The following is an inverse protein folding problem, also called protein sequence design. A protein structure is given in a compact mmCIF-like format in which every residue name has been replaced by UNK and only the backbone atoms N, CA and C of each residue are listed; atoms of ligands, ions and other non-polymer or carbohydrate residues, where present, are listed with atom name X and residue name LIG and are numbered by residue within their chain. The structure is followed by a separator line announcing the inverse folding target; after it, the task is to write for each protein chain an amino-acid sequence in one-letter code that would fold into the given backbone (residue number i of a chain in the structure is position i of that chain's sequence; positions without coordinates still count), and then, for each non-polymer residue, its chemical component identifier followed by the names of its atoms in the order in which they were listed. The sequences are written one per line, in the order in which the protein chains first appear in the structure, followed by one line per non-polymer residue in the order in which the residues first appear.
data_IF_914087582044
#
_entry.id   IF_914087582044
#
_cell.length_a   1.000
_cell.length_b   1.000
_cell.length_c   1.000
_cell.angle_alpha   90.00
_cell.angle_beta   90.00
_cell.angle_gamma   90.00
#
_symmetry.space_group_name_H-M   'P 1'
#
loop_
_entity.id
_entity.type
_entity.pdbx_description
1 polymer ?
#
# COMPACT_ATOMS: atom_id res chain seq x y z
N UNK A 1 -21.97 18.10 1.90
CA UNK A 1 -20.45 18.57 1.80
C UNK A 1 -20.39 19.67 0.72
N UNK A 2 -20.45 20.76 0.77
CA UNK A 2 -20.30 21.47 -0.58
C UNK A 2 -18.76 22.33 -0.10
N UNK A 3 -17.85 21.42 -0.49
CA UNK A 3 -16.59 21.77 -0.73
C UNK A 3 -16.56 23.10 -1.80
N UNK A 4 -16.90 24.15 -1.74
CA UNK A 4 -17.12 25.74 -2.35
C UNK A 4 -15.69 26.09 -2.00
N UNK A 5 -14.86 26.51 -2.67
CA UNK A 5 -13.75 27.64 -2.13
C UNK A 5 -12.78 27.16 -2.10
N UNK A 6 -12.16 27.06 -2.60
CA UNK A 6 -10.37 26.99 -2.43
C UNK A 6 -10.00 25.31 -2.14
N UNK A 7 -9.39 24.57 -3.08
CA UNK A 7 -8.34 24.01 -2.78
C UNK A 7 -8.05 23.02 -1.39
N UNK A 8 -9.57 22.62 -0.44
CA UNK A 8 -9.46 21.62 0.45
C UNK A 8 -9.59 20.29 -0.08
N UNK A 9 -8.08 20.35 -0.96
CA UNK A 9 -8.23 18.75 -0.79
C UNK A 9 -8.20 18.16 0.56
N UNK A 10 -9.38 17.03 0.39
CA UNK A 10 -9.02 15.97 1.15
C UNK A 10 -7.54 15.11 1.10
N UNK A 11 -6.68 16.38 1.83
CA UNK A 11 -5.15 15.36 1.50
C UNK A 11 -4.79 14.43 3.06
N UNK A 12 -4.69 13.35 2.69
CA UNK A 12 -4.57 12.58 4.19
C UNK A 12 -5.86 12.48 5.18
N UNK A 13 -6.67 11.49 4.95
CA UNK A 13 -7.84 11.16 5.79
C UNK A 13 -7.90 9.74 6.58
N UNK A 14 -8.85 10.15 7.84
CA UNK A 14 -8.32 9.19 8.63
C UNK A 14 -9.89 8.85 8.75
N UNK A 15 -10.65 7.78 8.55
CA UNK A 15 -12.08 6.80 8.40
C UNK A 15 -11.88 6.28 9.64
N UNK A 16 -12.80 6.12 11.19
CA UNK A 16 -12.47 5.23 11.72
C UNK A 16 -13.84 4.69 12.75
N UNK A 17 -14.31 3.80 13.02
CA UNK A 17 -15.65 3.47 13.43
C UNK A 17 -16.16 1.90 13.28
N UNK A 18 -16.70 1.65 14.33
CA UNK A 18 -17.47 0.15 13.94
C UNK A 18 -17.98 0.00 12.64
N UNK A 19 -18.35 -1.79 12.51
CA UNK A 19 -18.65 -2.08 10.80
C UNK A 19 -20.38 -1.72 11.27
N UNK A 20 -20.92 -1.34 9.89
CA UNK A 20 -22.28 -1.16 9.83
C UNK A 20 -22.52 0.74 10.42
N UNK A 21 -21.77 1.41 10.58
CA UNK A 21 -21.57 3.10 11.22
C UNK A 21 -21.47 3.83 9.76
N UNK A 22 -21.06 2.89 8.56
CA UNK A 22 -21.37 4.07 7.42
C UNK A 22 -19.52 4.68 6.88
N UNK A 23 -18.87 4.00 7.10
CA UNK A 23 -17.26 4.85 7.15
C UNK A 23 -17.15 3.77 5.31
N UNK A 24 -17.63 2.95 4.91
CA UNK A 24 -17.46 2.37 3.23
C UNK A 24 -18.43 3.80 2.64
N UNK A 25 -19.66 3.94 3.04
CA UNK A 25 -20.58 4.61 2.42
C UNK A 25 -19.57 6.30 2.12
N UNK A 26 -19.26 6.88 3.43
CA UNK A 26 -18.39 8.25 3.43
C UNK A 26 -16.96 7.90 2.53
N UNK A 27 -16.37 6.46 2.38
CA UNK A 27 -15.26 6.38 1.72
C UNK A 27 -15.52 6.61 0.00
N UNK A 28 -17.19 5.43 -0.37
CA UNK A 28 -17.18 6.09 -1.43
C UNK A 28 -17.19 7.20 -1.48
N UNK A 29 -17.89 8.30 -1.37
CA UNK A 29 -18.45 9.12 -1.37
C UNK A 29 -17.01 10.43 -1.79
N UNK A 30 -16.03 10.32 -1.05
CA UNK A 30 -15.11 10.48 -1.12
C UNK A 30 -14.33 10.35 -2.04
N UNK A 31 -14.17 8.91 -2.27
CA UNK A 31 -14.07 8.28 -3.82
C UNK A 31 -14.40 9.29 -5.40
N UNK A 32 -15.71 8.88 -5.20
CA UNK A 32 -16.72 9.85 -6.21
C UNK A 32 -16.22 11.00 -6.40
N UNK A 33 -16.14 12.32 -5.58
CA UNK A 33 -15.62 13.65 -5.34
C UNK A 33 -14.40 13.65 -5.39
N UNK A 34 -13.07 13.34 -5.28
CA UNK A 34 -11.74 12.91 -5.64
C UNK A 34 -11.65 12.87 -7.44
N UNK A 35 -12.43 11.63 -7.59
CA UNK A 35 -12.50 11.26 -9.25
C UNK A 35 -13.07 12.70 -9.81
N UNK A 36 -14.35 13.23 -9.60
CA UNK A 36 -15.12 14.00 -10.06
C UNK A 36 -14.12 15.14 -10.03
N UNK A 37 -13.06 15.85 -9.13
CA UNK A 37 -11.96 16.60 -9.45
C UNK A 37 -10.96 16.44 -10.49
N UNK A 38 -10.93 15.20 -11.43
CA UNK A 38 -9.88 15.03 -12.03
C UNK A 38 -8.89 14.15 -11.50
N UNK A 39 -8.76 13.64 -9.97
CA UNK A 39 -7.70 12.68 -9.81
C UNK A 39 -8.01 11.95 -10.02
N UNK A 40 -6.47 10.85 -10.15
CA UNK A 40 -7.01 9.26 -10.41
C UNK A 40 -7.09 8.61 -8.67
N UNK A 41 -7.79 7.54 -8.63
CA UNK A 41 -7.82 7.09 -7.46
C UNK A 41 -7.69 5.77 -7.59
N UNK A 42 -6.87 5.40 -6.42
CA UNK A 42 -6.58 3.88 -6.10
C UNK A 42 -6.96 3.56 -4.98
N UNK A 43 -8.00 2.11 -5.21
CA UNK A 43 -8.56 1.83 -3.79
C UNK A 43 -8.25 0.21 -3.68
N UNK A 44 -7.42 -0.31 -2.61
CA UNK A 44 -7.52 -1.10 -1.77
C UNK A 44 -8.55 -1.47 -1.31
N UNK A 45 -9.49 -3.22 -1.55
CA UNK A 45 -10.54 -2.95 -1.23
C UNK A 45 -10.47 -4.93 -0.99
N UNK A 46 -10.10 -5.39 0.57
CA UNK A 46 -10.62 -6.58 0.74
C UNK A 46 -11.81 -6.99 1.53
N UNK A 47 -12.78 -6.57 0.36
CA UNK A 47 -14.27 -7.46 0.87
C UNK A 47 -14.53 -7.24 -0.47
N UNK A 48 -14.40 -6.60 -1.21
CA UNK A 48 -14.95 -6.63 -2.77
C UNK A 48 -16.42 -5.73 -2.44
N UNK A 49 -16.55 -4.77 -2.02
CA UNK A 49 -17.54 -3.68 -1.82
C UNK A 49 -17.33 -2.57 -2.81
N UNK A 50 -16.48 -2.00 -3.76
CA UNK A 50 -16.10 -1.07 -4.59
C UNK A 50 -16.08 -1.37 -5.86
N UNK A 51 -16.73 -2.97 -6.51
CA UNK A 51 -16.44 -3.51 -7.62
C UNK A 51 -17.55 -2.66 -8.34
N UNK A 52 -18.89 -2.12 -7.64
CA UNK A 52 -20.16 -1.64 -8.99
C UNK A 52 -19.55 -0.41 -8.57
N UNK A 53 -18.79 0.19 -7.89
CA UNK A 53 -19.00 1.53 -7.84
C UNK A 53 -17.43 2.05 -9.15
N UNK A 54 -16.23 1.10 -8.92
CA UNK A 54 -15.12 1.22 -9.88
C UNK A 54 -15.89 0.41 -10.97
N UNK A 55 -17.01 0.00 -11.35
CA UNK A 55 -17.94 -0.43 -13.31
C UNK A 55 -18.61 1.15 -13.54
N UNK A 56 -19.31 1.50 -12.43
CA UNK A 56 -19.90 2.77 -12.34
C UNK A 56 -19.05 3.95 -13.13
N UNK A 57 -18.00 4.21 -12.60
CA UNK A 57 -17.01 5.27 -12.73
C UNK A 57 -15.80 5.03 -13.96
N UNK A 58 -16.64 3.82 -14.83
CA UNK A 58 -15.45 3.46 -15.79
C UNK A 58 -14.10 3.25 -15.48
N UNK A 59 -13.86 2.53 -14.71
CA UNK A 59 -12.44 2.06 -13.69
C UNK A 59 -12.55 0.72 -14.30
N UNK A 60 -11.14 -0.02 -13.58
CA UNK A 60 -10.69 -1.50 -13.72
C UNK A 60 -10.55 -1.66 -12.33
N UNK A 61 -10.95 -3.06 -12.08
CA UNK A 61 -11.11 -3.71 -10.90
C UNK A 61 -10.23 -5.24 -10.89
N UNK A 62 -9.17 -5.25 -10.17
CA UNK A 62 -8.12 -5.99 -10.40
C UNK A 62 -7.79 -6.61 -9.30
N UNK A 63 -8.79 -8.37 -9.17
CA UNK A 63 -8.29 -8.86 -7.91
C UNK A 63 -7.11 -9.66 -8.31
N UNK A 64 -6.46 -9.59 -7.46
CA UNK A 64 -4.99 -10.11 -7.41
C UNK A 64 -5.12 -11.74 -7.26
N UNK A 65 -6.26 -12.35 -5.96
CA UNK A 65 -6.46 -13.25 -5.86
C UNK A 65 -6.83 -14.26 -7.09
N UNK A 66 -7.33 -13.76 -8.25
CA UNK A 66 -7.97 -14.48 -9.05
C UNK A 66 -6.70 -15.21 -9.63
N UNK A 67 -5.56 -14.70 -9.95
CA UNK A 67 -4.45 -15.16 -10.70
C UNK A 67 -4.03 -14.70 -12.14
N UNK A 68 -4.99 -13.94 -12.74
CA UNK A 68 -5.23 -13.23 -14.10
C UNK A 68 -4.06 -11.97 -14.05
N UNK A 69 -4.53 -11.33 -12.78
CA UNK A 69 -3.28 -10.07 -12.56
C UNK A 69 -1.95 -10.56 -12.16
N UNK A 70 -1.05 -9.34 -12.15
CA UNK A 70 0.41 -9.86 -12.02
C UNK A 70 0.81 -8.16 -11.61
N UNK A 71 1.58 -7.90 -10.55
CA UNK A 71 2.78 -6.57 -10.48
C UNK A 71 3.70 -7.31 -10.70
N UNK A 72 4.52 -7.20 -11.28
CA UNK A 72 6.10 -7.77 -10.81
C UNK A 72 6.35 -6.61 -10.26
N UNK A 73 7.25 -7.62 -9.27
CA UNK A 73 7.81 -7.25 -8.15
C UNK A 73 9.29 -6.87 -8.72
N UNK A 74 9.90 -7.20 -9.66
CA UNK A 74 11.81 -7.17 -10.52
C UNK A 74 10.92 -5.60 -11.26
N UNK A 75 9.89 -5.71 -11.85
CA UNK A 75 9.88 -4.51 -12.29
C UNK A 75 10.40 -2.68 -11.54
N UNK A 76 11.60 -2.21 -11.63
CA UNK A 76 12.00 -1.55 -10.94
C UNK A 76 10.78 -0.06 -10.57
N UNK A 77 10.37 0.44 -9.62
CA UNK A 77 9.18 1.61 -9.48
C UNK A 77 10.49 2.85 -9.78
N UNK A 78 9.42 4.01 -10.13
CA UNK A 78 10.37 4.91 -10.05
C UNK A 78 10.50 5.88 -9.24
N UNK A 79 10.99 5.67 -8.20
CA UNK A 79 11.11 6.69 -6.74
C UNK A 79 11.56 8.20 -7.00
N UNK A 80 11.11 8.97 -6.63
CA UNK A 80 11.39 10.75 -7.22
C UNK A 80 12.90 10.54 -6.68
N UNK A 81 13.33 10.60 -7.90
CA UNK A 81 14.57 11.83 -7.98
C UNK A 81 15.20 12.83 -7.33
N UNK A 82 14.15 13.70 -6.74
CA UNK A 82 14.07 15.02 -6.23
C UNK A 82 13.47 14.88 -4.98
N UNK A 83 14.45 13.60 -3.89
CA UNK A 83 14.21 14.61 -2.81
C UNK A 83 15.13 15.82 -2.76
N UNK A 84 14.15 17.10 -3.26
CA UNK A 84 14.71 18.07 -3.20
C UNK A 84 16.22 18.18 -2.12
N UNK A 85 17.24 19.43 -2.97
CA UNK A 85 18.28 19.31 -2.17
C UNK A 85 17.92 20.01 -0.26
N UNK A 86 16.84 20.34 -0.26
CA UNK A 86 16.11 20.63 1.03
C UNK A 86 15.30 19.71 1.77
N UNK A 87 15.10 18.46 1.95
CA UNK A 87 14.89 17.40 2.72
C UNK A 87 16.11 16.63 3.14
N UNK A 88 16.46 17.72 4.16
CA UNK A 88 17.51 17.76 5.33
C UNK A 88 17.27 16.71 6.23
N UNK A 89 16.26 15.71 6.44
CA UNK A 89 15.95 14.21 7.15
C UNK A 89 15.79 13.17 6.10
N UNK A 90 16.33 12.70 4.89
CA UNK A 90 17.34 11.98 4.62
C UNK A 90 18.85 12.06 4.89
N UNK A 91 19.07 10.62 4.89
CA UNK A 91 20.88 10.38 5.07
C UNK A 91 21.42 10.56 3.67
N UNK A 92 22.49 11.37 3.55
CA UNK A 92 23.16 11.69 2.67
C UNK A 92 23.48 10.35 1.50
N UNK A 93 23.61 9.41 2.06
CA UNK A 93 23.54 8.22 1.33
C UNK A 93 22.41 7.83 0.50
N UNK A 94 21.21 8.24 1.08
CA UNK A 94 19.93 7.77 0.43
C UNK A 94 19.99 8.88 -0.70
N UNK A 95 20.74 10.19 -0.54
CA UNK A 95 20.42 11.47 -1.82
C UNK A 95 21.25 10.97 -3.36
N UNK A 96 22.21 9.86 -2.99
CA UNK A 96 22.88 9.62 -3.93
C UNK A 96 22.77 8.04 -4.85
N UNK A 97 21.99 7.49 -4.10
CA UNK A 97 21.95 6.09 -4.56
C UNK A 97 20.66 5.77 -5.74
N UNK A 98 21.29 5.65 -6.63
CA UNK A 98 20.20 5.55 -8.02
C UNK A 98 18.87 4.67 -7.79
N UNK A 99 18.06 4.38 -8.72
CA UNK A 99 16.78 3.76 -8.83
C UNK A 99 16.94 2.76 -8.63
N UNK A 100 17.71 2.13 -9.22
CA UNK A 100 18.18 0.48 -9.11
C UNK A 100 18.10 0.07 -7.57
N UNK A 101 19.79 1.00 -7.39
CA UNK A 101 19.85 0.88 -5.95
C UNK A 101 18.90 0.52 -4.93
N UNK A 102 18.20 1.78 -4.92
CA UNK A 102 16.81 1.96 -4.32
C UNK A 102 15.61 0.69 -4.33
N UNK A 103 15.44 0.11 -5.58
CA UNK A 103 14.74 -0.72 -5.56
C UNK A 103 15.23 -2.10 -5.05
N UNK A 104 16.20 -2.28 -5.88
CA UNK A 104 17.32 -3.65 -4.59
C UNK A 104 17.00 -3.51 -3.46
N UNK A 105 16.92 -2.32 -3.00
CA UNK A 105 17.31 -2.69 -1.45
C UNK A 105 15.09 -2.66 -0.69
N UNK A 106 14.23 -2.23 -1.63
CA UNK A 106 12.89 -2.65 -1.46
C UNK A 106 12.41 -3.94 -1.96
N UNK A 107 13.60 -4.79 -2.76
CA UNK A 107 13.34 -6.18 -2.72
C UNK A 107 13.83 -6.94 -1.65
N UNK A 108 14.88 -6.48 -1.25
CA UNK A 108 15.47 -7.11 0.47
C UNK A 108 14.39 -7.48 1.09
N UNK A 109 13.29 -6.24 1.48
CA UNK A 109 12.18 -5.90 2.15
C UNK A 109 11.24 -6.75 1.97
N UNK A 110 10.77 -6.77 0.60
CA UNK A 110 9.89 -7.93 -0.08
C UNK A 110 10.11 -9.39 0.43
N UNK A 111 11.23 -9.43 0.09
CA UNK A 111 11.69 -10.98 0.55
C UNK A 111 11.70 -11.26 1.68
N UNK A 112 12.21 -10.48 3.10
CA UNK A 112 11.87 -10.51 3.65
C UNK A 112 10.59 -10.77 4.51
N UNK A 113 9.70 -10.03 3.68
CA UNK A 113 7.82 -9.50 4.15
C UNK A 113 7.31 -11.44 3.84
N UNK A 114 8.07 -11.99 2.72
CA UNK A 114 7.27 -13.05 2.26
C UNK A 114 8.31 -14.18 2.65
N UNK A 115 9.08 -14.37 3.54
CA UNK A 115 9.93 -15.30 4.18
C UNK A 115 10.91 -14.77 5.42
N UNK A 116 11.53 -15.01 6.11
CA UNK A 116 12.14 -14.93 7.31
C UNK A 116 13.15 -15.19 6.26
N UNK A 117 13.75 -14.72 5.78
CA UNK A 117 15.48 -14.82 5.09
C UNK A 117 16.33 -14.14 6.33
N UNK A 118 17.36 -14.77 6.20
CA UNK A 118 18.32 -14.65 7.21
C UNK A 118 19.08 -13.41 6.16
N UNK A 119 20.01 -12.31 6.98
CA UNK A 119 20.77 -11.35 6.43
C UNK A 119 21.56 -12.00 5.61
N UNK A 120 22.56 -13.05 5.46
CA UNK A 120 23.18 -13.51 4.48
C UNK A 120 22.72 -13.97 3.23
N UNK A 121 21.29 -14.42 3.36
CA UNK A 121 20.38 -14.68 2.49
C UNK A 121 20.07 -13.98 1.59
N UNK A 122 19.63 -12.80 2.24
CA UNK A 122 18.79 -11.72 1.75
C UNK A 122 20.49 -10.88 0.87
N UNK A 123 21.70 -11.19 1.37
CA UNK A 123 22.58 -10.35 0.32
C UNK A 123 23.20 -11.06 -0.67
N UNK A 124 22.99 -12.39 -0.57
CA UNK A 124 23.51 -13.28 -1.57
C UNK A 124 22.05 -12.88 -2.60
N UNK A 125 21.02 -12.57 -2.26
CA UNK A 125 19.57 -12.21 -3.28
C UNK A 125 20.24 -10.95 -4.13
N UNK A 126 20.36 -10.08 -2.99
CA UNK A 126 21.14 -9.24 -3.90
C UNK A 126 21.81 -9.02 -4.38
N UNK A 127 23.24 -9.74 -4.40
CA UNK A 127 23.89 -10.49 -5.81
C UNK A 127 23.47 -10.89 -6.65
N UNK A 128 22.43 -11.97 -6.84
CA UNK A 128 22.33 -12.40 -7.65
C UNK A 128 20.67 -11.15 -8.50
N UNK A 129 20.49 -10.09 -7.47
CA UNK A 129 19.88 -9.80 -8.27
C UNK A 129 20.49 -8.45 -9.15
N UNK A 130 21.66 -7.93 -9.02
CA UNK A 130 22.19 -7.26 -9.76
C UNK A 130 23.47 -7.42 -10.52
N UNK A 131 23.55 -9.35 -10.92
CA UNK A 131 23.73 -10.13 -11.82
C UNK A 131 22.08 -9.96 -12.52
N UNK A 132 21.28 -10.15 -12.36
CA UNK A 132 19.97 -10.59 -12.96
C UNK A 132 19.71 -9.24 -13.72
N UNK A 133 20.23 -8.02 -13.54
CA UNK A 133 19.85 -6.91 -13.73
C UNK A 133 20.69 -6.44 -14.71
N UNK A 134 22.02 -6.47 -14.43
CA UNK A 134 23.38 -6.67 -15.65
C UNK A 134 22.79 -7.40 -17.03
N UNK A 135 22.58 -8.69 -16.70
CA UNK A 135 22.34 -9.77 -17.73
C UNK A 135 21.14 -9.30 -18.73
N UNK A 136 20.42 -8.49 -17.92
CA UNK A 136 18.98 -7.43 -18.72
C UNK A 136 19.17 -6.18 -19.46
N UNK A 137 20.90 -5.74 -19.04
CA UNK A 137 21.14 -4.30 -19.48
C UNK A 137 20.00 -3.65 -19.09
N UNK A 138 19.72 -3.31 -17.75
CA UNK A 138 19.49 -2.65 -16.55
C UNK A 138 20.29 -2.27 -15.24
N UNK A 139 20.57 -1.10 -15.67
CA UNK A 139 21.91 -0.15 -15.00
C UNK A 139 21.12 1.36 -14.04
N UNK A 140 22.12 1.80 -13.35
CA UNK A 140 21.75 3.25 -13.10
C UNK A 140 21.72 4.16 -14.23
N UNK A 141 22.13 3.96 -15.08
CA UNK A 141 21.35 4.82 -16.03
C UNK A 141 20.47 4.69 -17.15
N UNK A 142 19.97 3.42 -17.00
CA UNK A 142 19.00 3.29 -17.94
C UNK A 142 17.74 4.11 -17.13
N UNK A 143 16.95 4.40 -18.94
CA UNK A 143 15.89 5.36 -18.47
C UNK A 143 14.63 4.72 -18.78
N UNK A 144 14.15 4.37 -17.45
CA UNK A 144 12.87 3.28 -17.13
C UNK A 144 11.76 4.28 -17.61
N UNK A 145 11.82 5.38 -18.40
CA UNK A 145 10.39 5.63 -18.70
C UNK A 145 9.95 5.18 -20.47
N UNK A 146 11.01 4.99 -20.61
CA UNK A 146 11.20 4.03 -22.18
C UNK A 146 10.87 2.54 -22.10
N UNK A 147 10.87 1.69 -21.07
CA UNK A 147 10.99 0.61 -21.21
C UNK A 147 9.30 0.16 -20.59
N UNK A 148 8.94 -0.91 -21.40
CA UNK A 148 7.88 -1.78 -21.31
C UNK A 148 7.51 -2.85 -20.17
N UNK A 149 6.57 -3.25 -19.38
CA UNK A 149 6.93 -4.56 -18.27
C UNK A 149 7.47 -5.74 -19.21
N UNK A 150 7.32 -5.78 -20.51
CA UNK A 150 8.27 -6.88 -20.98
C UNK A 150 9.36 -6.76 -20.76
N UNK A 151 9.95 -5.74 -20.81
CA UNK A 151 11.60 -5.29 -20.88
C UNK A 151 12.49 -5.64 -19.40
N UNK A 152 11.61 -5.86 -18.50
CA UNK A 152 11.81 -6.42 -16.96
C UNK A 152 12.07 -7.63 -16.74
N UNK A 153 13.14 -8.19 -16.00
CA UNK A 153 12.84 -9.92 -15.88
C UNK A 153 11.56 -9.90 -15.01
N UNK A 154 11.21 -11.44 -15.02
CA UNK A 154 10.49 -11.70 -13.70
C UNK A 154 11.04 -13.01 -13.08
N UNK A 155 10.17 -13.32 -11.78
CA UNK A 155 10.81 -13.93 -10.22
C UNK A 155 11.71 -15.22 -11.15
N UNK A 156 10.80 -15.85 -12.18
CA UNK A 156 11.26 -17.26 -12.84
C UNK A 156 12.90 -17.08 -13.44
N UNK A 157 12.80 -15.62 -13.79
CA UNK A 157 14.11 -15.41 -14.28
C UNK A 157 15.57 -15.48 -12.94
N UNK A 158 15.00 -14.57 -11.93
CA UNK A 158 16.05 -14.36 -10.69
C UNK A 158 16.29 -15.77 -10.43
N UNK A 159 15.18 -17.12 -10.25
CA UNK A 159 15.03 -18.36 -10.00
C UNK A 159 16.13 -19.26 -10.93
N UNK A 160 16.00 -19.18 -11.86
CA UNK A 160 16.76 -19.79 -13.39
C UNK A 160 18.09 -19.37 -13.02
N UNK A 161 18.70 -18.22 -13.13
CA UNK A 161 20.15 -17.51 -12.53
C UNK A 161 20.31 -18.20 -11.38
N UNK A 162 19.64 -17.79 -9.95
CA UNK A 162 20.19 -19.02 -8.85
C UNK A 162 20.49 -20.07 -9.04
N UNK A 163 19.15 -21.45 -9.80
CA UNK A 163 19.45 -22.66 -9.99
C UNK A 163 20.92 -23.08 -11.45
N UNK A 164 21.39 -21.70 -11.81
CA UNK A 164 22.62 -21.72 -13.00
C UNK A 164 23.77 -21.78 -12.54
N UNK A 165 23.76 -20.62 -11.07
CA UNK A 165 24.71 -20.40 -10.40
C UNK A 165 24.43 -21.25 -9.49
N UNK A 166 24.18 -22.13 -8.84
CA UNK A 166 24.44 -23.21 -8.09
C UNK A 166 24.49 -24.96 -8.36
N UNK A 167 24.27 -25.01 -9.60
CA UNK A 167 24.55 -26.31 -10.47
C UNK A 167 26.37 -26.10 -11.12
N UNK A 168 26.43 -24.53 -11.21
CA UNK A 168 28.30 -24.31 -11.70
C UNK A 168 28.78 -23.47 -10.88
N UNK A 169 28.36 -24.08 -9.40
CA UNK A 169 29.45 -23.81 -7.93
C UNK A 169 30.54 -24.45 -8.06
N UNK A 170 31.82 -23.22 -8.24
CA UNK A 170 33.20 -23.35 -7.96
C UNK A 170 33.43 -23.15 -6.59
N UNK A 171 33.87 -24.31 -5.65
CA UNK A 171 34.20 -23.81 -4.39
C UNK A 171 35.91 -23.71 -4.20
N UNK A 172 36.23 -23.31 -5.42
CA UNK A 172 38.31 -23.04 -5.74
C UNK A 172 37.43 -21.52 -5.97
N UNK A 173 36.58 -21.23 -6.20
CA UNK A 173 36.11 -19.87 -6.92
C UNK A 173 35.98 -19.02 -5.79
N UNK A 174 36.68 -18.44 -4.84
CA UNK A 174 36.67 -17.72 -3.66
C UNK A 174 35.40 -16.38 -3.67
N UNK A 175 33.61 -16.97 -3.76
CA UNK A 175 32.67 -16.38 -4.02
C UNK A 175 32.54 -15.53 -2.80
N UNK A 176 31.76 -14.82 -2.92
CA UNK A 176 31.04 -14.07 -1.66
C UNK A 176 29.61 -14.77 -0.42
N UNK A 177 29.35 -15.84 -1.70
CA UNK A 177 28.20 -16.85 -1.14
C UNK A 177 28.59 -18.04 -1.18
N UNK A 178 27.96 -18.80 -0.80
CA UNK A 178 27.67 -20.61 -0.39
C UNK A 178 27.12 -21.26 -1.51
N UNK A 179 27.13 -22.81 -1.63
CA UNK A 179 26.61 -23.65 -2.80
C UNK A 179 24.94 -23.45 -1.75
N UNK A 180 25.53 -24.01 -0.54
CA UNK A 180 24.11 -24.48 0.65
C UNK A 180 23.26 -22.88 0.61
N UNK A 181 23.71 -21.50 0.66
CA UNK A 181 22.87 -20.52 0.75
C UNK A 181 21.77 -20.59 -0.63
N UNK A 182 22.36 -20.97 -1.55
CA UNK A 182 22.10 -20.14 -2.80
C UNK A 182 20.53 -21.87 -2.47
N UNK A 183 21.20 -22.88 -2.56
CA UNK A 183 20.11 -24.17 -2.23
C UNK A 183 18.68 -23.54 -1.28
N UNK A 184 19.40 -23.33 0.03
CA UNK A 184 17.98 -22.30 0.64
C UNK A 184 17.33 -21.40 0.26
N UNK A 185 17.81 -20.67 -0.55
CA UNK A 185 17.32 -19.52 -0.90
C UNK A 185 16.24 -20.21 -2.19
N UNK A 186 16.64 -21.37 -2.79
CA UNK A 186 16.11 -21.62 -4.17
C UNK A 186 14.93 -22.24 -3.58
N UNK A 187 15.23 -23.37 -2.66
CA UNK A 187 14.09 -24.26 -1.96
C UNK A 187 13.07 -23.03 -0.82
N UNK A 188 13.29 -21.64 -0.94
CA UNK A 188 12.43 -20.88 -0.27
C UNK A 188 11.63 -20.29 -1.22
N UNK A 189 12.55 -19.91 -2.02
CA UNK A 189 11.37 -18.91 -3.39
C UNK A 189 10.99 -20.11 -4.31
N UNK A 190 10.92 -21.38 -4.01
CA UNK A 190 10.27 -22.25 -5.20
C UNK A 190 8.78 -22.09 -5.41
N UNK A 191 7.95 -21.76 -4.19
CA UNK A 191 6.50 -22.19 -4.46
C UNK A 191 6.27 -20.51 -4.84
N UNK A 192 6.77 -19.83 -4.63
CA UNK A 192 6.60 -18.12 -5.30
C UNK A 192 7.23 -17.98 -6.74
N UNK A 193 8.10 -18.96 -7.54
CA UNK A 193 8.65 -18.44 -8.84
C UNK A 193 8.19 -19.64 -9.96
N UNK A 194 7.87 -20.93 -9.18
CA UNK A 194 7.33 -22.15 -9.80
C UNK A 194 6.54 -22.73 -8.82
N UNK A 195 6.12 -22.35 -8.08
CA UNK A 195 5.49 -23.44 -7.42
C UNK A 195 3.75 -22.79 -7.38
N UNK A 196 3.24 -23.32 -6.81
CA UNK A 196 1.75 -22.91 -6.34
C UNK A 196 1.48 -21.41 -6.16
N UNK A 197 2.07 -20.73 -5.83
CA UNK A 197 2.21 -19.44 -5.88
C UNK A 197 2.53 -18.18 -6.87
N UNK A 198 3.01 -18.98 -7.61
CA UNK A 198 4.01 -18.31 -8.85
C UNK A 198 2.97 -17.85 -9.93
N UNK A 199 1.74 -18.39 -9.83
CA UNK A 199 0.34 -17.61 -10.60
C UNK A 199 0.10 -16.07 -10.14
N UNK A 200 0.44 -16.00 -8.65
CA UNK A 200 0.03 -14.44 -8.09
C UNK A 200 1.40 -13.64 -8.17
N UNK A 201 2.38 -14.45 -8.18
CA UNK A 201 3.92 -13.35 -8.36
C UNK A 201 4.50 -13.35 -9.15
N UNK A 202 4.71 -14.24 -10.13
CA UNK A 202 5.61 -14.68 -11.23
C UNK A 202 4.88 -14.70 -13.21
N UNK A 203 5.75 -13.14 -13.21
CA UNK A 203 4.87 -12.55 -14.74
C UNK A 203 5.17 -11.29 -14.58
N UNK A 204 5.09 -10.74 -16.16
CA UNK A 204 5.24 -8.94 -16.15
C UNK A 204 4.13 -8.33 -15.58
N UNK A 205 3.85 -7.47 -15.14
CA UNK A 205 2.85 -6.22 -14.52
C UNK A 205 1.53 -5.91 -16.07
N UNK A 206 0.66 -6.96 -16.38
CA UNK A 206 -0.52 -6.91 -16.95
C UNK A 206 -1.92 -5.90 -16.39
N UNK A 207 -1.82 -5.08 -15.19
CA UNK A 207 -2.53 -4.02 -14.57
C UNK A 207 -2.81 -2.93 -15.87
N UNK A 208 -4.00 -2.65 -16.51
CA UNK A 208 -4.66 -1.69 -17.42
C UNK A 208 -4.34 -0.46 -16.89
N UNK A 209 -3.46 0.76 -17.06
CA UNK A 209 -3.80 1.83 -16.42
C UNK A 209 -5.20 2.57 -16.62
N UNK A 210 -5.90 3.01 -15.39
CA UNK A 210 -7.02 3.74 -15.51
C UNK A 210 -7.46 5.04 -14.29
N UNK A 211 -8.22 5.57 -14.74
CA UNK A 211 -8.53 6.56 -13.97
C UNK A 211 -8.92 6.24 -12.44
N UNK A 212 -9.65 4.90 -12.42
CA UNK A 212 -9.68 5.13 -10.90
C UNK A 212 -9.58 2.81 -10.97
N UNK A 213 -9.04 2.99 -10.07
CA UNK A 213 -7.89 1.52 -9.87
C UNK A 213 -8.40 0.74 -8.55
N UNK A 214 -9.37 -0.12 -8.86
CA UNK A 214 -9.56 -0.96 -7.30
C UNK A 214 -8.73 -2.38 -7.53
N UNK A 215 -8.50 -2.45 -6.65
CA UNK A 215 -7.13 -3.83 -6.30
C UNK A 215 -8.24 -4.71 -4.73
N UNK A 216 -8.85 -5.60 -5.51
CA UNK A 216 -9.58 -6.61 -4.92
C UNK A 216 -8.60 -7.46 -4.29
N UNK A 217 -8.97 -8.14 -2.83
CA UNK A 217 -7.61 -8.45 -2.14
C UNK A 217 -8.18 -9.74 -1.28
N UNK A 218 -9.93 -9.96 -1.17
CA UNK A 218 -10.71 -10.68 -0.56
C UNK A 218 -10.15 -12.01 0.00
N UNK A 219 -9.96 -12.64 -1.02
CA UNK A 219 -8.86 -13.86 -1.12
C UNK A 219 -7.59 -14.13 -0.09
N UNK A 220 -7.31 -12.76 -0.01
CA UNK A 220 -6.00 -12.63 0.06
C UNK A 220 -5.98 -13.21 2.42
N UNK A 221 -7.19 -12.91 2.34
CA UNK A 221 -7.55 -12.94 3.69
C UNK A 221 -7.52 -14.59 5.07
N UNK A 222 -7.48 -15.17 3.51
CA UNK A 222 -7.45 -16.06 3.58
C UNK A 222 -6.02 -17.68 3.18
N UNK A 223 -5.54 -16.84 2.63
CA UNK A 223 -3.99 -17.22 2.23
C UNK A 223 -3.17 -17.03 3.18
N UNK A 224 -1.94 -18.00 3.09
CA UNK A 224 -0.86 -18.09 3.72
C UNK A 224 -0.31 -16.89 4.39
N UNK A 225 0.26 -16.61 5.70
CA UNK A 225 0.96 -15.06 5.89
C UNK A 225 1.76 -14.59 5.08
N UNK A 226 2.54 -15.84 4.88
CA UNK A 226 3.72 -14.95 4.08
C UNK A 226 3.18 -14.65 2.50
N UNK A 227 1.98 -15.44 1.95
CA UNK A 227 1.75 -14.52 0.86
C UNK A 227 0.36 -13.39 0.66
N UNK A 228 0.65 -13.52 1.96
CA UNK A 228 -0.43 -11.74 2.11
C UNK A 228 -0.02 -10.75 2.81
N UNK A 229 1.81 -10.96 3.09
CA UNK A 229 2.33 -9.77 3.64
C UNK A 229 3.23 -9.42 2.31
N UNK A 230 3.66 -10.50 1.85
CA UNK A 230 4.30 -10.15 0.10
C UNK A 230 3.05 -9.56 -1.00
N UNK A 231 1.61 -9.82 -0.78
CA UNK A 231 1.27 -9.30 -1.73
C UNK A 231 0.92 -7.92 -1.38
N UNK A 232 0.21 -7.61 -0.21
CA UNK A 232 -0.09 -6.44 0.35
C UNK A 232 1.46 -5.50 0.21
N UNK A 233 2.49 -6.05 0.22
CA UNK A 233 3.58 -4.54 0.21
C UNK A 233 3.60 -4.77 -1.15
N UNK A 234 3.54 -5.33 -2.00
CA UNK A 234 3.92 -5.43 -3.10
C UNK A 234 2.74 -4.63 -3.72
N UNK A 235 1.49 -4.63 -3.39
CA UNK A 235 0.23 -3.43 -3.71
C UNK A 235 1.02 -2.23 -3.15
N UNK A 236 1.25 -1.89 -2.16
CA UNK A 236 1.61 -0.74 -1.86
C UNK A 236 2.70 -0.12 -2.42
N UNK A 237 3.54 -0.64 -2.80
CA UNK A 237 4.48 -0.03 -3.61
C UNK A 237 4.11 0.10 -4.92
N UNK A 238 3.33 -0.69 -5.71
CA UNK A 238 2.59 -0.20 -6.43
C UNK A 238 2.09 1.11 -6.58
N UNK A 239 1.29 1.27 -5.64
CA UNK A 239 0.63 2.80 -4.58
C UNK A 239 1.24 4.02 -4.77
N UNK A 240 2.00 3.86 -3.89
CA UNK A 240 3.47 4.69 -3.22
C UNK A 240 3.97 4.91 -4.75
N UNK A 241 4.27 4.32 -5.95
CA UNK A 241 5.26 4.61 -6.81
C UNK A 241 4.07 5.55 -7.90
N UNK A 242 2.42 5.24 -7.90
CA UNK A 242 1.61 6.32 -8.35
C UNK A 242 1.04 7.40 -7.87
N UNK A 243 1.50 7.92 -6.01
CA UNK A 243 0.86 8.83 -5.67
C UNK A 243 2.70 9.50 -5.67
N UNK A 244 3.88 9.20 -5.69
CA UNK A 244 4.96 9.90 -5.69
C UNK A 244 5.56 10.20 -7.40
N UNK A 245 5.23 9.18 -8.21
CA UNK A 245 5.84 9.65 -9.51
C UNK A 245 4.86 10.42 -10.43
N UNK A 246 3.65 9.63 -10.50
CA UNK A 246 2.71 10.59 -11.54
C UNK A 246 2.04 11.55 -10.67
N UNK A 247 1.94 11.55 -9.24
CA UNK A 247 0.98 13.00 -8.37
C UNK A 247 -0.63 12.86 -8.96
N UNK A 248 -1.13 13.89 -8.39
CA UNK A 248 -2.56 14.27 -8.62
C UNK A 248 -3.49 12.91 -8.19
N UNK A 249 -2.93 12.07 -7.43
CA UNK A 249 -3.21 10.50 -7.10
C UNK A 249 -4.14 10.59 -5.68
N UNK A 250 -4.97 9.70 -5.42
CA UNK A 250 -5.43 9.53 -3.90
C UNK A 250 -5.45 7.66 -4.45
N UNK A 251 -4.28 7.79 -3.18
CA UNK A 251 -4.59 6.31 -2.88
C UNK A 251 -5.72 5.76 -1.17
N UNK A 252 -6.72 5.46 -1.61
CA UNK A 252 -7.60 4.30 -0.72
C UNK A 252 -7.56 3.57 0.20
N UNK A 253 -7.05 3.16 1.01
CA UNK A 253 -6.70 1.73 2.11
C UNK A 253 -8.19 1.31 3.00
N UNK A 254 -8.87 0.65 2.49
CA UNK A 254 -9.57 0.10 3.27
C UNK A 254 -9.11 -1.50 4.14
N UNK A 255 -10.07 -1.51 4.98
CA UNK A 255 -9.38 -1.86 6.79
C UNK A 255 -8.02 -2.35 6.71
N UNK A 256 -7.15 -0.72 6.65
CA UNK A 256 -6.42 -0.62 7.22
C UNK A 256 -4.83 -1.53 8.22
N UNK A 257 -6.21 -2.13 9.39
CA UNK A 257 -5.24 -3.16 10.25
C UNK A 257 -4.60 -3.88 9.70
N UNK A 258 -5.40 -4.54 8.36
CA UNK A 258 -4.56 -5.42 7.84
C UNK A 258 -2.95 -5.23 7.40
N UNK A 259 -2.19 -4.21 7.16
CA UNK A 259 -1.12 -3.89 7.40
C UNK A 259 -0.36 -3.79 8.59
N UNK A 260 -0.81 -4.03 9.69
CA UNK A 260 -0.27 -3.35 10.94
C UNK A 260 0.41 -5.32 11.87
N UNK A 261 0.24 -5.84 11.17
CA UNK A 261 1.08 -7.58 11.65
C UNK A 261 2.33 -7.19 10.57
N UNK A 262 2.81 -6.46 9.89
CA UNK A 262 4.05 -6.03 9.11
C UNK A 262 4.17 -5.02 9.36
N UNK A 263 5.54 -4.75 10.01
CA UNK A 263 6.13 -3.30 10.73
C UNK A 263 6.51 -2.73 9.52
N UNK A 264 7.39 -3.68 8.52
CA UNK A 264 7.89 -2.80 7.30
C UNK A 264 6.89 -1.94 6.27
N UNK A 265 5.63 -2.37 6.25
CA UNK A 265 4.49 -2.09 5.22
C UNK A 265 4.29 -0.71 6.23
N UNK A 266 3.88 -0.70 7.42
CA UNK A 266 3.70 0.21 8.47
C UNK A 266 4.12 1.33 8.62
N UNK A 267 5.89 1.30 8.26
CA UNK A 267 6.62 2.09 8.23
C UNK A 267 6.87 2.48 6.81
N UNK A 268 7.19 1.62 5.66
CA UNK A 268 6.18 1.71 4.13
C UNK A 268 5.62 3.19 4.49
N UNK A 269 4.13 2.94 4.62
CA UNK A 269 2.65 3.99 4.64
C UNK A 269 3.22 5.63 5.10
N UNK A 270 3.68 5.04 6.15
CA UNK A 270 3.93 6.32 7.10
C UNK A 270 4.80 7.40 6.02
N UNK A 271 5.52 6.99 5.75
CA UNK A 271 7.18 7.31 4.77
C UNK A 271 6.27 7.74 3.54
N UNK A 272 5.64 7.20 2.89
CA UNK A 272 5.10 7.88 2.04
C UNK A 272 3.61 8.97 2.13
N UNK A 273 3.29 9.00 3.45
CA UNK A 273 2.11 10.04 3.71
C UNK A 273 2.67 10.57 3.42
N UNK A 274 3.99 11.08 4.52
CA UNK A 274 4.29 11.91 5.02
C UNK A 274 4.89 12.99 3.14
N UNK A 275 5.47 12.00 2.35
CA UNK A 275 5.90 13.48 1.00
C UNK A 275 4.63 13.00 0.17
N UNK A 276 3.35 12.50 -0.47
CA UNK A 276 2.26 12.46 -1.00
C UNK A 276 1.87 14.22 -0.99
N UNK A 277 1.99 14.58 -0.19
CA UNK A 277 1.83 16.19 -0.05
C UNK A 277 2.40 17.10 -1.20
N UNK A 278 3.65 17.14 -1.04
CA UNK A 278 4.27 17.14 -2.24
C UNK A 278 4.01 17.05 -3.87
N UNK A 279 3.17 16.02 -3.95
CA UNK A 279 3.14 15.75 -4.97
C UNK A 279 1.27 15.92 -5.55
N UNK A 280 0.93 16.66 -5.29
CA UNK A 280 -0.76 16.72 -4.80
C UNK A 280 -1.62 15.47 -4.92
N UNK A 281 -0.96 14.49 -3.92
CA UNK A 281 -1.31 13.52 -3.53
C UNK A 281 -2.20 13.12 -2.77
N UNK A 282 -3.02 11.99 -2.24
CA UNK A 282 -3.72 11.96 -0.63
C UNK A 282 -3.61 10.62 -0.67
N UNK A 283 -3.92 10.37 0.75
CA UNK A 283 -3.79 9.24 1.19
C UNK A 283 -5.39 9.45 1.97
N UNK A 284 -6.09 8.22 1.66
CA UNK A 284 -7.21 8.25 3.03
C UNK A 284 -6.64 6.46 3.56
N UNK A 285 -7.07 6.49 4.76
CA UNK A 285 -6.73 5.63 5.69
C UNK A 285 -8.34 5.22 6.19
N UNK A 286 -8.76 3.87 6.17
CA UNK A 286 -9.96 3.70 7.01
C UNK A 286 -9.89 2.33 7.56
N UNK A 287 -10.85 2.03 8.90
CA UNK A 287 -9.94 0.82 9.86
C UNK A 287 -11.40 0.83 10.52
N UNK A 288 -11.72 -0.32 11.14
CA UNK A 288 -12.66 -0.73 12.06
C UNK A 288 -12.60 -0.25 13.65
N UNK A 289 -11.16 -0.72 13.97
CA UNK A 289 -10.58 -1.02 15.34
C UNK A 289 -9.36 -0.25 15.73
N UNK A 290 -9.74 0.59 16.22
CA UNK A 290 -8.54 1.65 16.78
C UNK A 290 -7.51 0.56 18.03
N UNK A 291 -7.87 -0.32 18.80
CA UNK A 291 -7.02 -1.28 19.40
C UNK A 291 -5.87 -1.86 18.33
N UNK A 292 -6.73 -2.25 17.40
CA UNK A 292 -5.60 -3.30 16.35
C UNK A 292 -3.73 -2.16 16.34
N UNK A 293 -4.35 -0.95 16.29
CA UNK A 293 -3.04 0.05 16.19
C UNK A 293 -1.78 -0.26 17.68
N UNK A 294 -2.96 -0.43 19.01
CA UNK A 294 -2.19 -0.58 20.33
C UNK A 294 -1.62 -2.00 20.45
N UNK A 295 -1.20 -2.42 19.61
CA UNK A 295 -0.13 -3.74 19.94
C UNK A 295 1.12 -3.43 20.35
N UNK A 296 1.55 -4.35 21.32
CA UNK A 296 2.81 -3.72 21.93
C UNK A 296 4.15 -4.56 20.66
N UNK A 297 4.91 -3.21 20.74
CA UNK A 297 5.77 -3.41 19.65
C UNK A 297 5.09 -1.99 18.27
N UNK A 298 4.37 -2.34 17.83
CA UNK A 298 3.35 -1.50 16.63
C UNK A 298 3.27 -0.08 17.49
N UNK A 299 2.81 -0.19 18.27
CA UNK A 299 2.35 1.74 19.04
C UNK A 299 2.91 2.81 18.86
N UNK A 300 4.52 2.79 19.00
CA UNK A 300 5.38 3.63 18.66
C UNK A 300 5.19 4.54 16.87
N UNK A 301 5.14 3.11 16.39
CA UNK A 301 5.00 3.21 14.97
C UNK A 301 3.68 3.20 14.19
N UNK A 302 2.24 3.16 15.03
CA UNK A 302 1.15 3.83 14.48
C UNK A 302 0.98 4.66 15.02
N UNK A 303 1.25 5.69 16.31
CA UNK A 303 1.04 6.54 16.38
C UNK A 303 1.14 7.91 15.16
N UNK A 304 2.19 7.89 14.66
CA UNK A 304 2.45 9.08 13.08
C UNK A 304 0.79 9.16 12.41
N UNK A 305 0.21 7.81 12.22
CA UNK A 305 -0.55 7.52 11.49
C UNK A 305 -2.02 8.14 11.89
N UNK A 306 -1.85 8.66 13.51
CA UNK A 306 -3.32 9.19 13.60
C UNK A 306 -2.69 10.35 14.36
N UNK A 307 -1.24 11.42 13.83
CA UNK A 307 -1.18 12.67 13.72
C UNK A 307 -0.73 13.17 12.58
N UNK A 308 -0.63 12.67 11.69
CA UNK A 308 -0.56 13.48 10.06
C UNK A 308 -1.50 13.79 9.38
N UNK A 309 -2.81 12.62 9.43
CA UNK A 309 -3.96 13.21 8.54
C UNK A 309 -4.61 14.48 9.30
N UNK A 310 -5.24 14.99 7.98
CA UNK A 310 -5.09 16.47 8.76
C UNK A 310 -7.37 16.28 8.69
N UNK A 311 -7.62 15.49 8.15
CA UNK A 311 -8.81 15.45 8.15
C UNK A 311 -9.36 13.74 9.06
N UNK A 312 -9.86 13.62 10.30
CA UNK A 312 -10.29 12.55 10.77
C UNK A 312 -11.79 12.66 10.93
N UNK A 313 -12.21 11.58 10.46
CA UNK A 313 -13.87 11.04 10.45
C UNK A 313 -14.15 9.70 11.65
N UNK A 314 -14.40 10.15 12.94
CA UNK A 314 -14.69 9.30 13.79
C UNK A 314 -16.20 9.07 13.74
N UNK A 315 -17.03 7.82 13.62
CA UNK A 315 -18.35 6.96 13.45
C UNK A 315 -17.76 6.31 14.88
N UNK A 316 -18.89 5.55 15.66
CA UNK A 316 -19.17 5.05 16.41
C UNK A 316 -17.65 3.96 16.97
N UNK A 317 -17.41 3.64 17.82
CA UNK A 317 -16.06 3.31 18.37
C UNK A 317 -16.54 1.49 18.56
N UNK A 318 -18.05 1.35 18.98
CA UNK A 318 -18.43 -0.12 19.68
C UNK A 318 -17.98 -0.14 20.88
N UNK A 319 -17.84 -0.92 21.54
CA UNK A 319 -17.08 -1.81 22.61
C UNK A 319 -15.89 -1.37 23.23
N UNK A 320 -14.92 -0.41 22.87
CA UNK A 320 -13.42 -0.21 22.91
C UNK A 320 -13.91 1.01 24.42
N UNK A 321 -12.70 0.71 25.09
CA UNK A 321 -12.53 1.66 26.15
C UNK A 321 -12.28 3.20 25.53
N UNK A 322 -13.43 3.87 26.61
CA UNK A 322 -14.18 5.30 26.09
C UNK A 322 -12.47 6.01 26.22
N UNK A 323 -11.65 5.54 27.24
CA UNK A 323 -10.56 6.43 27.76
C UNK A 323 -9.36 6.22 26.86
N UNK A 324 -9.00 5.14 26.46
CA UNK A 324 -8.20 5.00 25.28
C UNK A 324 -8.45 5.42 23.97
N UNK A 325 -9.66 5.67 23.69
CA UNK A 325 -10.11 6.52 22.46
C UNK A 325 -10.24 7.41 22.55
N UNK A 326 -10.42 8.29 23.73
CA UNK A 326 -10.27 9.99 24.05
C UNK A 326 -8.43 10.23 24.22
N UNK A 327 -7.54 9.34 24.39
CA UNK A 327 -5.93 9.76 24.97
C UNK A 327 -5.63 9.80 23.66
N UNK A 328 -6.12 8.64 22.68
CA UNK A 328 -5.36 8.13 21.59
C UNK A 328 -5.85 9.44 20.26
N UNK A 329 -6.56 9.62 20.53
CA UNK A 329 -7.07 10.47 19.29
C UNK A 329 -7.51 11.94 19.96
N UNK A 330 -6.71 12.36 21.13
CA UNK A 330 -7.02 13.44 21.85
C UNK A 330 -8.40 14.30 21.52
N UNK A 331 -9.71 13.52 21.85
CA UNK A 331 -10.74 14.42 22.38
C UNK A 331 -10.74 14.57 23.27
N UNK A 332 -11.91 15.55 23.87
CA UNK A 332 -12.83 16.18 25.00
C UNK A 332 -14.07 15.00 24.49
N UNK A 333 -14.35 15.05 26.48
CA UNK A 333 -15.46 14.28 26.61
C UNK A 333 -16.64 14.19 26.12
N UNK A 334 -16.80 15.99 26.13
CA UNK A 334 -18.23 16.06 24.81
C UNK A 334 -18.02 15.57 23.52
N UNK A 335 -17.02 15.53 22.84
CA UNK A 335 -16.41 15.52 21.86
C UNK A 335 -16.85 13.66 21.59
N UNK A 336 -16.05 12.87 22.30
CA UNK A 336 -16.36 11.47 22.58
C UNK A 336 -17.66 11.51 22.55
N UNK A 337 -18.67 11.82 23.37
CA UNK A 337 -20.64 12.02 23.63
C UNK A 337 -20.94 11.63 22.69
N UNK A 338 -20.56 12.75 21.34
CA UNK A 338 -21.18 12.97 19.97
C UNK A 338 -21.16 11.41 19.02
N UNK A 339 -20.07 10.52 19.49
CA UNK A 339 -20.16 9.44 18.87
C UNK A 339 -20.20 8.18 19.71
N UNK A 340 -21.04 8.20 21.37
CA UNK A 340 -20.63 7.51 22.14
C UNK A 340 -21.71 6.51 21.91
N UNK A 341 -22.88 6.96 21.26
CA UNK A 341 -24.17 6.02 20.87
C UNK A 341 -24.04 5.31 18.98
N UNK A 342 -24.06 4.43 18.73
CA UNK A 342 -24.31 4.24 17.04
C UNK A 342 -25.66 4.57 16.64
N UNK A 343 -25.33 5.69 15.68
CA UNK A 343 -25.91 6.32 14.74
C UNK A 343 -25.50 6.15 13.36
N UNK A 344 -26.19 5.55 12.21
CA UNK A 344 -25.54 5.37 11.49
C UNK A 344 -25.39 6.75 10.35
N UNK A 345 -24.28 6.91 9.79
CA UNK A 345 -23.91 8.10 9.13
C UNK A 345 -23.45 9.14 9.74
N UNK A 346 -23.72 9.65 10.98
CA UNK A 346 -23.30 10.62 11.89
C UNK A 346 -21.80 9.92 12.37
N UNK A 347 -20.67 11.44 12.10
CA UNK A 347 -19.32 11.27 12.55
C UNK A 347 -18.95 12.19 13.32
N UNK A 348 -18.11 12.07 14.30
CA UNK A 348 -17.06 13.57 14.61
C UNK A 348 -16.12 13.61 13.96
N UNK A 349 -16.11 14.94 12.88
CA UNK A 349 -15.45 15.49 11.93
C UNK A 349 -14.54 16.22 12.35
N UNK A 350 -13.18 16.05 12.39
CA UNK A 350 -11.81 16.39 12.65
C UNK A 350 -11.21 17.50 11.65
N UNK A 351 -11.01 18.82 11.37
CA UNK A 351 -10.20 19.41 10.30
C UNK A 351 -8.85 20.72 11.01
N UNK A 352 -7.84 19.94 11.73
CA UNK A 352 -7.41 21.09 12.81
C UNK A 352 -7.54 21.08 13.37
N UNK A 353 -7.95 22.27 13.99
CA UNK A 353 -8.89 22.86 14.96
C UNK A 353 -9.75 23.06 15.22
N UNK A 354 -10.52 22.19 14.25
CA UNK A 354 -12.29 22.52 13.91
C UNK A 354 -12.83 21.07 14.04
N UNK A 355 -14.17 21.22 14.35
CA UNK A 355 -14.19 20.08 15.71
C UNK A 355 -15.74 20.22 14.96
N UNK A 356 -16.76 18.91 14.00
CA UNK A 356 -18.11 19.29 13.36
C UNK A 356 -18.77 17.94 13.50
N UNK A 357 -19.94 18.10 14.16
CA UNK A 357 -20.69 17.03 14.21
C UNK A 357 -21.83 16.61 12.77
N UNK A 358 -20.97 15.92 12.17
CA UNK A 358 -21.38 15.30 10.89
C UNK A 358 -22.16 14.15 10.42
N UNK A 359 -23.35 14.56 9.66
CA UNK A 359 -24.32 13.58 9.14
C UNK A 359 -23.37 13.40 7.66
N UNK A 360 -23.40 12.26 7.29
CA UNK A 360 -22.91 12.33 5.50
C UNK A 360 -24.37 11.43 5.03
N UNK A 361 -24.51 12.32 3.69
CA UNK A 361 -25.30 12.18 3.16
C UNK A 361 -24.70 12.45 1.50
N UNK A 362 -25.27 11.61 0.58
CA UNK A 362 -24.56 11.76 -0.65
C UNK A 362 -26.15 12.18 -1.37
N UNK A 363 -25.86 12.97 -2.62
CA UNK A 363 -26.85 13.17 -3.44
C UNK A 363 -27.45 11.70 -4.25
N UNK A 364 -28.59 11.46 -4.32
CA UNK A 364 -29.19 10.22 -5.32
C UNK A 364 -28.12 9.88 -6.71
N UNK A 365 -27.94 10.93 -7.05
CA UNK A 365 -27.16 10.52 -8.18
C UNK A 365 -25.82 9.92 -7.99
N UNK A 366 -25.09 10.14 -7.19
CA UNK A 366 -23.72 9.38 -6.34
C UNK A 366 -24.20 7.97 -5.87
N UNK A 367 -25.38 8.02 -4.97
CA UNK A 367 -25.43 6.77 -4.34
C UNK A 367 -26.06 5.95 -5.43
N UNK A 368 -26.64 6.34 -6.33
CA UNK A 368 -26.42 5.07 -7.76
C UNK A 368 -25.37 4.37 -8.32
N UNK A 369 -24.10 5.20 -8.14
CA UNK A 369 -22.55 4.84 -8.62
C UNK A 369 -22.27 4.17 -7.60
N UNK A 370 -22.64 3.80 -6.35
CA UNK A 370 -22.30 2.81 -4.99
C UNK A 370 -22.34 1.46 -4.96
N UNK A 371 -23.44 1.45 -6.15
CA UNK A 371 -24.06 -0.20 -5.74
C UNK A 371 -24.63 -0.52 -4.89
N UNK A 372 -25.05 -1.26 -4.88
CA UNK A 372 -25.57 -2.74 -3.68
C UNK A 372 -24.69 -3.25 -2.52
N UNK A 373 -23.17 -2.82 -2.61
CA UNK A 373 -22.75 -4.11 -2.00
C UNK A 373 -22.09 -2.52 -1.01
N UNK A 374 -21.78 -3.03 0.12
CA UNK A 374 -21.24 -2.02 1.43
C UNK A 374 -21.77 -1.11 1.98
N UNK A 375 -23.12 -1.32 2.65
CA UNK A 375 -23.85 -0.52 3.17
C UNK A 375 -24.55 0.75 2.35
N UNK A 376 -25.61 0.54 2.49
CA UNK A 376 -26.51 1.46 2.10
C UNK A 376 -26.81 2.16 4.10
#
# INVERSE_FOLDING_TARGET
LRLVGSEMCIRDSLILGNSGQGKSYLLKLIQTILRESGMKVICLDPEHEYVDLTGNLGGCFVDLMSGEYIINVLEPKTWDENGSPEDTEAPYAFRCSSKLSQHISFLKDFFRSYKNFTDSQLDTIEIMLAKLYEKWNIGDDTDFGRLTPKDYPILSDLYNLMEEEYKHYDAKKKQLYTAELLQEICLGLHSMCKGAESKFFNGHTNITDSSFLTFGVKGLLQASKNVKDAMLFNVLSYMSNELLTNGHTAACIDEFYLFLTNLTAVEYIRNFMKRVRKKDSAVILASQNLEDFNIDGIREYTKPLFSIPTHVFLFNAGNIDSRFYIDTLQLEQSEYNLIRYPQRGVCLYKCGNERYNLMVHAPEYKEKLFGSAGGR
#
